data_IF_907339436096
#
_entry.id   IF_907339436096
#
_cell.length_a   1.000
_cell.length_b   1.000
_cell.length_c   1.000
_cell.angle_alpha   90.00
_cell.angle_beta   90.00
_cell.angle_gamma   90.00
#
_symmetry.space_group_name_H-M   'P 1'
#
loop_
_entity.id
_entity.type
_entity.pdbx_description
1 polymer ?
#
# COMPACT_ATOMS: atom_id res chain seq x y z
N UNK A 1 -38.09 -52.25 -60.03
CA UNK A 1 -36.68 -52.15 -60.80
C UNK A 1 -36.73 -50.76 -62.00
N UNK A 2 -37.68 -50.63 -62.77
CA UNK A 2 -37.86 -49.42 -63.68
C UNK A 2 -38.18 -48.39 -62.88
N UNK A 3 -38.99 -48.32 -61.53
CA UNK A 3 -39.28 -46.97 -61.34
C UNK A 3 -37.90 -46.43 -60.54
N UNK A 4 -37.40 -47.16 -59.32
CA UNK A 4 -36.26 -46.93 -59.42
C UNK A 4 -35.17 -46.68 -59.83
N UNK A 5 -35.19 -47.06 -61.02
CA UNK A 5 -33.98 -45.88 -62.30
C UNK A 5 -34.48 -44.83 -62.42
N UNK A 6 -35.81 -44.59 -62.94
CA UNK A 6 -36.20 -43.63 -63.20
C UNK A 6 -35.88 -41.96 -62.08
N UNK A 7 -36.26 -42.51 -60.89
CA UNK A 7 -35.87 -41.84 -59.68
C UNK A 7 -34.35 -41.76 -59.60
N UNK A 8 -33.15 -42.55 -60.05
CA UNK A 8 -31.96 -42.11 -59.78
C UNK A 8 -31.73 -41.34 -60.89
N UNK A 9 -31.73 -41.89 -61.91
CA UNK A 9 -32.02 -40.70 -63.31
C UNK A 9 -32.06 -39.30 -63.19
N UNK A 10 -33.48 -39.28 -62.42
CA UNK A 10 -33.94 -37.85 -61.95
C UNK A 10 -33.18 -36.96 -61.21
N UNK A 11 -32.83 -37.50 -60.43
CA UNK A 11 -31.83 -36.75 -59.47
C UNK A 11 -31.01 -36.85 -60.08
N UNK A 12 -30.12 -37.76 -60.43
CA UNK A 12 -28.69 -37.46 -61.39
C UNK A 12 -28.95 -36.13 -62.35
N UNK A 13 -30.04 -36.14 -63.26
CA UNK A 13 -29.93 -35.22 -64.17
C UNK A 13 -30.15 -33.46 -63.17
N UNK A 14 -30.91 -33.59 -61.99
CA UNK A 14 -30.90 -32.34 -61.22
C UNK A 14 -29.34 -31.95 -60.37
N UNK A 15 -28.83 -33.51 -60.00
CA UNK A 15 -27.08 -32.83 -59.62
C UNK A 15 -26.80 -31.99 -60.11
N UNK A 16 -26.72 -32.81 -61.84
CA UNK A 16 -25.95 -32.43 -63.22
C UNK A 16 -25.81 -30.94 -63.44
N UNK A 17 -27.77 -30.22 -63.33
CA UNK A 17 -28.12 -29.34 -63.91
C UNK A 17 -27.76 -28.19 -62.77
N UNK A 18 -27.88 -28.30 -61.38
CA UNK A 18 -27.15 -27.90 -60.11
C UNK A 18 -25.32 -27.35 -60.27
N UNK A 19 -24.76 -28.06 -60.71
CA UNK A 19 -23.30 -28.23 -61.21
C UNK A 19 -23.08 -27.45 -61.99
N UNK A 20 -23.79 -27.45 -62.80
CA UNK A 20 -24.00 -26.63 -63.93
C UNK A 20 -24.53 -25.22 -63.96
N UNK A 21 -25.12 -24.82 -63.33
CA UNK A 21 -25.87 -23.97 -62.38
C UNK A 21 -24.45 -23.07 -61.92
N UNK A 22 -24.02 -23.73 -61.15
CA UNK A 22 -22.96 -23.63 -60.00
C UNK A 22 -21.88 -22.76 -60.63
N UNK A 23 -21.09 -23.99 -61.40
CA UNK A 23 -20.23 -23.40 -62.46
C UNK A 23 -20.13 -21.89 -63.18
N UNK A 24 -21.50 -22.09 -63.89
CA UNK A 24 -21.65 -20.71 -64.42
C UNK A 24 -22.02 -19.14 -63.27
N UNK A 25 -22.34 -19.53 -62.15
CA UNK A 25 -22.69 -18.55 -61.11
C UNK A 25 -21.45 -18.41 -60.61
N UNK A 26 -20.23 -19.39 -60.30
CA UNK A 26 -19.21 -19.35 -59.49
C UNK A 26 -18.92 -17.96 -58.93
N UNK A 27 -18.51 -17.42 -60.41
CA UNK A 27 -17.91 -15.46 -59.43
C UNK A 27 -18.60 -15.64 -58.16
N UNK A 28 -20.12 -15.18 -58.32
CA UNK A 28 -21.16 -14.80 -56.94
C UNK A 28 -21.24 -15.75 -56.23
N UNK A 29 -20.89 -17.20 -56.31
CA UNK A 29 -20.85 -18.10 -55.21
C UNK A 29 -19.48 -17.61 -54.17
N UNK A 30 -18.36 -17.66 -54.88
CA UNK A 30 -16.98 -17.23 -54.04
C UNK A 30 -17.15 -15.67 -53.98
N UNK A 31 -17.75 -14.99 -53.93
CA UNK A 31 -17.81 -13.23 -53.54
C UNK A 31 -18.55 -13.71 -52.00
N UNK A 32 -19.74 -14.02 -51.89
CA UNK A 32 -20.71 -14.68 -50.72
C UNK A 32 -19.96 -15.22 -50.11
N UNK A 33 -18.98 -16.66 -50.55
CA UNK A 33 -18.38 -16.98 -49.61
C UNK A 33 -17.20 -16.51 -49.26
N UNK A 34 -16.45 -15.30 -49.62
CA UNK A 34 -15.32 -14.97 -49.10
C UNK A 34 -15.72 -14.19 -48.08
N UNK A 35 -16.82 -13.50 -48.41
CA UNK A 35 -18.05 -12.51 -47.37
C UNK A 35 -17.92 -12.80 -45.93
N UNK A 36 -18.61 -14.17 -46.26
CA UNK A 36 -18.60 -15.39 -45.15
C UNK A 36 -17.67 -15.77 -44.44
N UNK A 37 -16.58 -15.86 -45.19
CA UNK A 37 -15.55 -16.32 -44.42
C UNK A 37 -15.15 -15.27 -43.40
N UNK A 38 -14.99 -14.09 -44.31
CA UNK A 38 -14.00 -12.57 -43.77
C UNK A 38 -14.97 -12.81 -42.49
N UNK A 39 -15.98 -12.32 -42.19
CA UNK A 39 -16.87 -12.49 -41.23
C UNK A 39 -16.79 -13.23 -40.02
N UNK A 40 -17.22 -14.39 -40.29
CA UNK A 40 -15.90 -15.55 -39.43
C UNK A 40 -14.78 -15.57 -39.15
N UNK A 41 -14.36 -15.48 -39.95
CA UNK A 41 -12.61 -15.60 -39.45
C UNK A 41 -12.48 -14.07 -38.45
N UNK A 42 -13.18 -13.23 -38.88
CA UNK A 42 -12.91 -11.60 -37.99
C UNK A 42 -13.61 -11.70 -36.51
N UNK A 43 -14.70 -12.72 -36.41
CA UNK A 43 -15.11 -13.04 -35.17
C UNK A 43 -14.01 -14.33 -34.64
N UNK A 44 -14.00 -15.03 -35.08
CA UNK A 44 -13.42 -16.37 -34.25
C UNK A 44 -11.80 -15.19 -34.11
N UNK A 45 -11.31 -14.59 -34.67
CA UNK A 45 -9.92 -13.85 -34.62
C UNK A 45 -9.65 -13.29 -33.26
N UNK A 46 -10.65 -12.11 -33.59
CA UNK A 46 -10.91 -11.91 -32.39
C UNK A 46 -11.34 -12.66 -31.27
N UNK A 47 -12.06 -13.03 -30.47
CA UNK A 47 -12.32 -14.23 -29.91
C UNK A 47 -11.09 -15.23 -29.47
N UNK A 48 -10.98 -15.47 -30.37
CA UNK A 48 -9.20 -16.31 -29.60
C UNK A 48 -8.32 -15.12 -29.16
N UNK A 49 -8.26 -14.18 -29.79
CA UNK A 49 -7.19 -12.86 -29.34
C UNK A 49 -7.46 -12.32 -27.91
N UNK A 50 -8.88 -12.52 -27.39
CA UNK A 50 -9.44 -12.31 -26.20
C UNK A 50 -9.03 -13.29 -25.42
N UNK A 51 -9.35 -14.67 -25.85
CA UNK A 51 -8.85 -15.94 -24.71
C UNK A 51 -7.71 -15.43 -24.74
N UNK A 52 -6.70 -15.73 -25.61
CA UNK A 52 -5.49 -16.03 -25.44
C UNK A 52 -4.79 -14.82 -24.52
N UNK A 53 -5.03 -14.25 -24.88
CA UNK A 53 -4.88 -12.74 -23.95
C UNK A 53 -5.31 -13.16 -22.50
N UNK A 54 -5.84 -13.17 -22.03
CA UNK A 54 -6.79 -13.82 -20.59
C UNK A 54 -6.08 -14.94 -19.97
N UNK A 55 -5.70 -16.03 -21.32
CA UNK A 55 -4.88 -17.20 -20.60
C UNK A 55 -3.54 -16.58 -20.19
N UNK A 56 -2.88 -15.96 -21.38
CA UNK A 56 -1.48 -15.11 -20.60
C UNK A 56 -1.06 -14.27 -19.94
N UNK A 57 -2.48 -13.75 -19.34
CA UNK A 57 -2.32 -12.78 -17.83
C UNK A 57 -2.36 -13.61 -16.79
N UNK A 58 -3.12 -14.89 -16.67
CA UNK A 58 -3.53 -15.68 -15.94
C UNK A 58 -2.39 -16.56 -15.40
N UNK A 59 -1.11 -16.90 -16.42
CA UNK A 59 0.12 -17.39 -16.56
C UNK A 59 0.94 -16.87 -15.77
N UNK A 60 1.04 -15.06 -15.93
CA UNK A 60 1.50 -14.53 -15.21
C UNK A 60 1.28 -14.08 -13.72
N UNK A 61 0.12 -14.01 -13.34
CA UNK A 61 -0.13 -13.94 -12.65
C UNK A 61 0.06 -14.68 -11.50
N UNK A 62 0.26 -16.37 -11.70
CA UNK A 62 0.41 -17.39 -11.40
C UNK A 62 2.40 -17.52 -10.99
N UNK A 63 2.52 -16.79 -12.15
CA UNK A 63 4.52 -16.87 -12.23
C UNK A 63 4.68 -15.81 -11.26
N UNK A 64 4.24 -14.86 -11.25
CA UNK A 64 4.87 -13.80 -9.55
C UNK A 64 4.13 -13.81 -8.93
N UNK A 65 3.08 -15.12 -8.46
CA UNK A 65 2.38 -15.49 -7.42
C UNK A 65 1.59 -14.08 -6.67
N UNK A 66 0.74 -13.24 -8.20
CA UNK A 66 -0.31 -12.07 -7.55
C UNK A 66 -1.24 -13.07 -6.24
N UNK A 67 -1.07 -11.83 -5.24
CA UNK A 67 -1.94 -12.46 -4.08
C UNK A 67 -3.53 -12.46 -4.61
N UNK A 68 -4.42 -13.86 -3.70
CA UNK A 68 -5.71 -13.53 -3.84
C UNK A 68 -6.44 -13.03 -2.87
N UNK A 69 -6.40 -12.69 -1.76
CA UNK A 69 -6.35 -12.25 -0.85
C UNK A 69 -5.50 -11.05 0.17
N UNK A 70 -5.73 -9.55 0.08
CA UNK A 70 -5.12 -8.88 0.67
C UNK A 70 -5.81 -8.73 1.96
N UNK A 71 -5.58 -8.79 3.17
CA UNK A 71 -5.92 -8.30 4.43
C UNK A 71 -5.00 -6.66 5.06
N UNK A 72 -5.72 -6.15 5.01
CA UNK A 72 -5.61 -4.55 5.35
C UNK A 72 -5.74 -4.53 6.62
N UNK A 73 -5.27 -3.05 7.65
CA UNK A 73 -5.38 -3.18 9.11
C UNK A 73 -4.71 -1.56 9.17
N UNK A 74 -5.92 -0.88 9.36
CA UNK A 74 -5.49 0.85 10.45
C UNK A 74 -4.85 1.06 11.27
N UNK A 75 -4.70 -0.36 11.82
CA UNK A 75 -3.76 -0.17 13.71
C UNK A 75 -2.28 -0.82 13.15
N UNK A 76 -2.18 -1.03 11.78
CA UNK A 76 -1.15 -2.09 11.57
C UNK A 76 -1.20 -3.49 11.82
N UNK A 77 -0.22 -4.67 11.31
CA UNK A 77 -0.88 -6.07 11.65
C UNK A 77 0.47 -6.30 12.27
N UNK A 78 0.42 -7.41 12.50
CA UNK A 78 1.56 -8.32 12.94
C UNK A 78 2.08 -8.95 12.96
N UNK A 79 3.50 -10.27 13.40
CA UNK A 79 4.20 -11.46 13.11
C UNK A 79 2.81 -12.20 13.66
N UNK A 80 2.14 -11.54 14.95
CA UNK A 80 0.84 -12.74 15.23
C UNK A 80 -0.35 -12.91 14.28
N UNK A 81 -0.64 -11.87 13.52
CA UNK A 81 -1.59 -11.34 12.74
C UNK A 81 -1.32 -12.56 11.88
N UNK A 82 0.24 -12.55 11.27
CA UNK A 82 0.69 -13.57 9.78
C UNK A 82 0.46 -15.35 10.78
N UNK A 83 0.79 -15.41 11.86
CA UNK A 83 0.71 -16.81 12.25
C UNK A 83 -0.65 -17.34 12.41
N UNK A 84 -1.58 -16.02 12.61
CA UNK A 84 -3.29 -16.91 12.89
C UNK A 84 -3.72 -17.10 11.51
N UNK A 85 -3.25 -16.00 10.69
CA UNK A 85 -3.70 -16.69 8.93
C UNK A 85 -3.28 -17.50 8.25
N UNK A 86 -2.00 -18.14 8.96
CA UNK A 86 -1.55 -19.29 8.47
C UNK A 86 -1.83 -20.42 8.91
N UNK A 87 -2.43 -20.62 9.87
CA UNK A 87 -3.67 -21.52 10.40
C UNK A 87 -4.42 -21.56 9.73
N UNK A 88 -5.00 -20.67 9.00
CA UNK A 88 -6.45 -21.44 8.38
C UNK A 88 -6.30 -22.10 7.09
N UNK A 89 -7.72 -23.00 7.30
CA UNK A 89 -7.63 -24.13 6.33
C UNK A 89 -8.13 -23.51 5.12
N UNK A 90 -7.66 -23.91 3.86
CA UNK A 90 -7.26 -22.92 2.13
C UNK A 90 -6.57 -22.26 2.22
N UNK A 91 -5.42 -21.68 3.70
CA UNK A 91 -4.45 -20.65 3.39
C UNK A 91 -3.10 -21.74 2.51
N UNK A 92 -2.62 -21.02 1.41
CA UNK A 92 -1.34 -22.08 0.72
C UNK A 92 0.19 -20.81 1.54
N UNK A 93 0.32 -19.55 1.18
CA UNK A 93 0.97 -18.96 1.53
C UNK A 93 0.45 -17.52 2.86
N UNK A 94 1.21 -17.03 3.29
CA UNK A 94 0.88 -15.55 3.81
C UNK A 94 2.36 -15.31 4.02
N UNK A 95 2.18 -13.77 3.29
CA UNK A 95 3.47 -12.82 3.69
C UNK A 95 2.71 -11.43 3.81
N UNK A 96 3.41 -10.92 5.02
CA UNK A 96 3.19 -9.46 5.23
C UNK A 96 3.63 -8.89 4.33
N UNK A 97 3.36 -7.71 4.17
CA UNK A 97 4.07 -6.31 3.16
C UNK A 97 4.05 -5.05 4.06
N UNK A 98 5.51 -4.45 3.71
CA UNK A 98 5.82 -3.00 4.63
C UNK A 98 5.45 -2.23 3.44
N UNK A 99 5.36 -1.19 3.53
CA UNK A 99 5.04 0.01 2.80
C UNK A 99 5.32 1.15 3.35
N UNK A 100 5.49 2.08 2.38
CA UNK A 100 5.84 4.05 2.86
C UNK A 100 5.44 4.56 2.07
N UNK A 101 4.79 5.45 2.22
CA UNK A 101 4.49 7.03 1.31
C UNK A 101 5.63 7.62 1.67
N UNK A 102 5.83 7.78 0.39
CA UNK A 102 7.13 9.12 0.28
C UNK A 102 7.07 10.13 -0.82
N UNK A 103 7.44 11.06 -0.79
CA UNK A 103 7.86 12.29 -1.83
C UNK A 103 9.04 12.68 -1.98
N UNK A 104 9.14 12.37 -3.67
CA UNK A 104 10.32 12.93 -4.50
C UNK A 104 9.88 13.71 -5.30
N UNK A 105 10.95 14.78 -5.37
CA UNK A 105 10.80 16.33 -6.33
C UNK A 105 11.16 15.87 -8.24
N UNK A 106 10.12 15.91 -8.52
CA UNK A 106 10.39 15.66 -10.07
C UNK A 106 9.67 16.71 -11.02
N UNK A 107 10.27 18.05 -10.80
CA UNK A 107 9.60 19.23 -11.76
C UNK A 107 8.43 19.45 -10.68
N UNK A 108 8.21 19.47 -9.44
CA UNK A 108 7.28 19.20 -8.88
C UNK A 108 7.30 17.92 -7.41
N UNK A 109 6.51 18.23 -6.63
CA UNK A 109 6.25 16.98 -5.54
C UNK A 109 5.27 15.48 -6.06
N UNK A 110 6.09 14.80 -6.19
CA UNK A 110 5.00 13.58 -6.32
C UNK A 110 5.32 12.62 -5.44
N UNK A 111 3.83 11.73 -5.26
CA UNK A 111 3.62 10.74 -4.34
C UNK A 111 4.53 9.43 -4.78
N UNK A 112 5.27 9.07 -3.94
CA UNK A 112 5.92 7.29 -4.47
C UNK A 112 5.15 6.48 -3.15
N UNK A 113 4.64 5.51 -3.63
CA UNK A 113 4.62 4.29 -2.32
C UNK A 113 6.52 3.31 -2.78
N UNK A 114 6.54 3.47 -1.84
CA UNK A 114 8.20 2.11 -1.31
C UNK A 114 7.26 1.14 -1.03
N UNK A 115 7.91 -0.05 -1.61
CA UNK A 115 7.15 -1.30 -1.20
C UNK A 115 8.35 -2.37 -0.94
N UNK A 116 8.33 -3.17 0.18
CA UNK A 116 9.09 -4.40 0.42
C UNK A 116 8.76 -5.27 -0.67
N UNK A 117 9.64 -5.82 -1.47
CA UNK A 117 9.51 -7.09 -1.97
C UNK A 117 9.57 -8.12 -1.13
N UNK A 118 8.64 -9.03 -0.94
CA UNK A 118 8.69 -10.14 -0.43
C UNK A 118 9.45 -11.43 -0.49
N UNK A 119 9.98 -12.14 0.47
CA UNK A 119 10.74 -13.43 -0.01
C UNK A 119 10.10 -14.88 -0.02
N UNK A 120 8.39 -14.77 -0.16
CA UNK A 120 7.80 -15.98 0.10
C UNK A 120 6.96 -16.14 -1.09
N UNK A 121 7.37 -15.21 -2.72
CA UNK A 121 7.27 -15.23 -3.66
C UNK A 121 6.05 -15.18 -4.05
N UNK A 122 5.39 -14.30 -3.11
CA UNK A 122 4.04 -12.97 -3.71
C UNK A 122 4.07 -11.79 -4.21
N UNK A 123 3.76 -11.65 -4.90
CA UNK A 123 3.50 -10.17 -5.80
C UNK A 123 4.91 -9.90 -6.26
N UNK A 124 5.41 -10.98 -6.72
CA UNK A 124 6.86 -10.95 -6.93
C UNK A 124 6.83 -9.61 -8.35
N UNK A 125 7.74 -8.73 -8.71
CA UNK A 125 7.48 -7.31 -9.64
C UNK A 125 8.24 -8.25 -10.88
N UNK A 126 8.03 -8.11 -11.69
CA UNK A 126 8.89 -8.98 -13.14
C UNK A 126 9.44 -7.76 -13.72
N UNK A 127 11.15 -8.69 -13.76
CA UNK A 127 12.35 -7.56 -14.10
C UNK A 127 12.11 -7.54 -15.46
N UNK A 128 11.98 -6.61 -16.06
CA UNK A 128 11.96 -5.86 -17.61
C UNK A 128 13.37 -5.47 -18.01
N UNK A 129 13.94 -4.58 -17.39
CA UNK A 129 16.19 -4.62 -17.57
C UNK A 129 16.58 -3.81 -16.00
N UNK A 130 17.89 -4.53 -15.92
CA UNK A 130 18.70 -4.00 -14.91
C UNK A 130 18.74 -5.63 -14.50
N UNK A 131 19.14 -5.34 -12.87
CA UNK A 131 18.83 -6.15 -11.85
C UNK A 131 17.56 -6.36 -10.95
N UNK A 132 17.28 -7.33 -9.69
CA UNK A 132 16.71 -6.79 -8.47
C UNK A 132 17.55 -6.44 -7.94
N UNK A 133 16.93 -5.33 -6.88
CA UNK A 133 17.79 -5.00 -5.90
C UNK A 133 18.09 -5.90 -4.69
N UNK A 134 18.90 -5.93 -4.24
CA UNK A 134 19.60 -6.89 -3.50
C UNK A 134 19.82 -6.08 -2.46
N UNK A 135 20.13 -4.70 -1.98
CA UNK A 135 21.50 -4.01 -0.45
C UNK A 135 20.36 -2.65 -0.55
N UNK A 136 20.35 -2.75 1.10
CA UNK A 136 19.98 -1.46 1.25
C UNK A 136 20.13 -0.05 0.51
N UNK A 137 19.29 0.70 0.38
CA UNK A 137 19.05 1.85 -0.36
C UNK A 137 19.27 1.37 -2.04
N UNK A 138 18.97 0.34 -2.54
CA UNK A 138 18.59 -0.11 -3.72
C UNK A 138 17.25 -0.25 -4.09
N UNK A 139 16.83 0.30 -5.48
CA UNK A 139 15.48 0.57 -5.95
C UNK A 139 15.67 -0.55 -7.40
N UNK A 140 13.98 -1.15 -7.68
CA UNK A 140 13.36 -1.12 -8.74
C UNK A 140 12.30 -0.38 -8.23
N UNK A 141 12.37 0.68 -10.21
CA UNK A 141 11.05 1.87 -10.36
C UNK A 141 10.39 1.06 -11.28
N UNK A 142 9.32 1.21 -12.14
CA UNK A 142 8.66 0.76 -13.11
C UNK A 142 8.36 1.62 -14.46
N UNK A 143 8.62 1.12 -15.58
CA UNK A 143 9.01 2.11 -16.69
C UNK A 143 8.04 3.06 -16.51
N UNK A 144 7.05 3.46 -15.86
CA UNK A 144 6.24 4.96 -16.47
C UNK A 144 7.26 5.83 -15.45
N UNK A 145 7.36 5.48 -14.14
CA UNK A 145 8.68 6.68 -13.65
C UNK A 145 9.80 6.95 -14.34
N UNK A 146 10.45 5.73 -15.22
CA UNK A 146 12.02 6.20 -15.98
C UNK A 146 11.64 7.19 -17.35
N UNK A 147 10.16 6.77 -18.03
CA UNK A 147 9.84 7.79 -19.00
C UNK A 147 9.20 8.95 -18.54
N UNK A 148 8.69 9.59 -17.15
CA UNK A 148 8.16 10.70 -16.77
C UNK A 148 9.31 11.41 -16.06
N UNK A 149 10.52 10.59 -15.37
CA UNK A 149 11.52 11.52 -14.74
C UNK A 149 12.71 11.58 -15.72
N UNK A 150 12.93 11.10 -16.71
CA UNK A 150 14.07 10.75 -17.62
C UNK A 150 15.33 10.21 -16.93
N UNK A 151 14.75 9.88 -15.82
CA UNK A 151 15.91 9.19 -14.79
C UNK A 151 16.68 7.74 -15.70
N UNK A 152 17.41 7.27 -15.06
CA UNK A 152 18.18 5.98 -15.48
C UNK A 152 18.81 5.20 -14.90
N UNK A 153 18.49 3.89 -14.88
CA UNK A 153 19.60 2.85 -14.30
C UNK A 153 21.30 3.33 -13.95
N UNK A 154 21.22 3.49 -12.35
CA UNK A 154 22.61 4.05 -11.74
C UNK A 154 22.46 5.22 -11.25
N UNK A 155 20.98 6.22 -11.46
CA UNK A 155 20.79 7.30 -11.04
C UNK A 155 20.54 7.27 -9.65
N UNK A 156 21.23 8.21 -9.14
CA UNK A 156 20.36 8.64 -7.06
C UNK A 156 19.01 9.61 -7.45
N UNK A 157 18.65 9.03 -6.02
CA UNK A 157 17.53 9.60 -5.96
C UNK A 157 17.43 9.74 -4.75
N UNK A 158 17.13 10.64 -4.00
CA UNK A 158 16.20 11.36 -2.76
C UNK A 158 15.01 11.29 -2.05
N UNK A 159 14.28 10.93 -1.43
CA UNK A 159 13.08 10.83 -1.21
C UNK A 159 12.40 10.99 0.21
N UNK A 160 11.85 11.98 0.43
CA UNK A 160 10.97 12.34 1.80
C UNK A 160 10.51 11.96 2.33
N UNK A 161 10.25 11.12 3.48
CA UNK A 161 9.13 10.72 4.14
C UNK A 161 7.79 11.65 4.48
N UNK A 162 6.63 10.78 4.19
CA UNK A 162 5.47 11.73 4.03
C UNK A 162 5.42 11.59 5.72
N UNK A 163 5.18 12.40 6.62
CA UNK A 163 4.70 11.80 7.85
C UNK A 163 3.12 11.75 8.16
N UNK A 164 2.37 10.58 8.43
CA UNK A 164 1.62 10.08 7.84
C UNK A 164 0.33 10.94 9.37
N UNK A 165 0.72 12.33 9.95
CA UNK A 165 -0.26 12.60 10.49
C UNK A 165 -0.52 14.27 9.67
N UNK A 166 -0.32 13.82 8.52
CA UNK A 166 -0.89 15.38 8.19
C UNK A 166 -2.33 14.90 6.38
N UNK A 167 -2.72 13.52 6.96
CA UNK A 167 -4.14 12.97 5.76
C UNK A 167 -5.33 13.72 6.64
N UNK A 168 -5.75 15.09 7.17
CA UNK A 168 -6.82 15.72 7.30
C UNK A 168 -7.59 15.80 5.78
N UNK A 169 -8.88 14.67 6.35
CA UNK A 169 -9.44 14.48 5.78
C UNK A 169 -10.02 15.77 5.04
N UNK A 170 -10.15 15.81 3.31
CA UNK A 170 -10.64 16.89 2.86
C UNK A 170 -12.10 16.61 2.24
N UNK A 171 -13.13 16.55 3.25
CA UNK A 171 -14.29 16.64 2.87
C UNK A 171 -14.73 17.36 1.73
N UNK A 172 -14.40 16.83 0.30
CA UNK A 172 -15.37 17.86 -0.40
C UNK A 172 -17.03 17.05 -0.36
N UNK A 173 -17.66 18.00 0.39
CA UNK A 173 -19.15 17.65 0.21
C UNK A 173 -19.58 18.95 -0.14
N UNK A 174 -20.03 18.71 -1.67
CA UNK A 174 -20.72 20.02 -2.23
C UNK A 174 -22.05 19.65 -1.30
N UNK A 175 -22.35 20.51 -0.98
CA UNK A 175 -24.23 20.58 -0.93
C UNK A 175 -24.15 22.43 -1.23
N UNK A 176 -25.15 22.49 -2.22
CA UNK A 176 -25.76 23.89 -2.48
C UNK A 176 -26.95 24.06 -1.07
N UNK A 177 -27.22 25.30 -0.74
CA UNK A 177 -27.37 25.71 -0.59
C UNK A 177 -27.83 27.71 0.04
N UNK A 178 -28.38 28.13 -0.85
CA UNK A 178 -28.55 29.72 -0.26
C UNK A 178 -29.27 30.12 0.91
N UNK A 179 -28.66 31.04 1.48
CA UNK A 179 -29.43 32.47 2.08
C UNK A 179 -29.27 32.57 3.69
N UNK A 180 -28.86 33.97 3.95
CA UNK A 180 -29.64 34.69 4.70
C UNK A 180 -28.52 35.35 6.26
N UNK A 181 -27.98 36.78 5.66
CA UNK A 181 -27.84 37.48 6.35
C UNK A 181 -27.91 37.97 7.66
N UNK A 182 -26.41 39.08 7.46
CA UNK A 182 -26.88 40.20 8.69
C UNK A 182 -25.12 39.57 9.86
N UNK A 183 -24.69 39.87 10.28
CA UNK A 183 -24.49 41.30 11.47
C UNK A 183 -23.47 41.32 12.45
N UNK A 184 -22.63 41.69 12.10
CA UNK A 184 -21.89 42.64 13.16
C UNK A 184 -20.36 42.21 13.80
N UNK A 185 -19.58 43.10 13.34
CA UNK A 185 -18.53 43.42 13.92
C UNK A 185 -18.01 43.72 15.06
N UNK A 186 -16.96 42.83 15.80
CA UNK A 186 -16.13 43.89 16.87
C UNK A 186 -14.61 43.62 16.82
N UNK A 187 -13.89 44.66 16.40
CA UNK A 187 -12.17 44.83 16.94
C UNK A 187 -12.26 44.82 18.68
N UNK A 188 -11.21 44.03 18.63
CA UNK A 188 -10.34 44.61 19.93
C UNK A 188 -9.07 43.86 19.91
N UNK A 189 -7.97 44.76 19.59
CA UNK A 189 -6.46 44.85 19.76
C UNK A 189 -5.63 44.62 20.75
N UNK A 190 -5.07 43.63 20.61
CA UNK A 190 -4.05 43.63 22.22
C UNK A 190 -2.58 43.06 20.87
N UNK A 191 -2.09 43.55 20.88
CA UNK A 191 -0.65 43.20 21.21
C UNK A 191 -0.07 42.23 22.33
N UNK A 192 1.09 41.25 21.88
CA UNK A 192 1.68 41.18 23.17
C UNK A 192 3.05 40.09 22.54
N UNK A 193 4.14 41.17 22.42
CA UNK A 193 5.32 40.04 21.78
C UNK A 193 5.58 39.27 23.12
N UNK A 194 6.39 37.92 22.98
CA UNK A 194 6.98 36.76 23.79
C UNK A 194 7.48 36.75 22.47
N UNK A 195 8.88 36.85 22.39
CA UNK A 195 9.71 35.59 22.09
C UNK A 195 10.25 34.56 23.03
N UNK A 196 10.17 33.80 22.99
CA UNK A 196 10.96 32.41 23.32
C UNK A 196 10.70 30.81 23.33
N UNK A 197 11.48 30.25 22.61
CA UNK A 197 11.49 29.01 22.97
C UNK A 197 10.96 27.48 22.77
N UNK A 198 11.05 27.46 20.85
CA UNK A 198 11.19 26.81 20.52
C UNK A 198 11.89 25.71 20.79
N UNK A 199 12.45 24.93 21.86
CA UNK A 199 12.73 23.91 22.03
C UNK A 199 11.99 22.90 21.93
N UNK A 200 12.19 22.64 21.30
CA UNK A 200 10.94 20.85 20.73
C UNK A 200 12.32 19.79 20.97
N UNK A 201 11.84 19.41 22.18
CA UNK A 201 12.50 17.99 22.62
C UNK A 201 12.52 16.86 22.00
N UNK A 202 13.94 16.77 21.05
CA UNK A 202 14.14 15.13 20.35
C UNK A 202 13.84 14.06 21.75
N UNK A 203 13.02 13.43 21.69
CA UNK A 203 13.09 12.45 22.10
C UNK A 203 13.46 11.44 21.10
N UNK A 204 14.62 11.04 21.55
CA UNK A 204 15.17 9.78 21.41
C UNK A 204 15.05 8.92 21.89
N UNK A 205 13.79 8.09 21.20
CA UNK A 205 13.60 6.79 21.47
C UNK A 205 14.34 6.04 21.32
N UNK A 206 15.32 5.13 22.18
CA UNK A 206 15.78 3.82 22.41
C UNK A 206 14.81 3.08 23.22
N UNK A 207 13.84 2.77 23.07
CA UNK A 207 12.87 1.55 23.09
C UNK A 207 12.58 0.94 21.91
N UNK A 208 12.70 -0.79 22.24
CA UNK A 208 12.00 -1.39 21.01
C UNK A 208 10.65 -1.67 21.41
N UNK A 209 10.24 -0.51 20.62
CA UNK A 209 8.67 -0.94 20.84
C UNK A 209 8.03 -1.82 19.45
N UNK A 210 7.67 -2.64 19.69
CA UNK A 210 6.85 -4.00 18.85
C UNK A 210 6.04 -3.37 17.90
N UNK A 211 5.53 -1.64 17.93
CA UNK A 211 4.91 -1.42 16.81
C UNK A 211 5.38 -0.34 15.94
N UNK A 212 6.89 0.00 16.23
CA UNK A 212 7.03 0.97 14.94
C UNK A 212 6.84 0.61 13.25
N UNK A 213 6.16 1.49 13.04
CA UNK A 213 5.58 1.96 11.54
C UNK A 213 6.82 1.41 10.56
N UNK A 214 6.73 0.85 9.24
CA UNK A 214 8.08 0.78 8.41
C UNK A 214 8.59 2.18 8.08
N UNK A 215 9.72 2.02 7.88
CA UNK A 215 10.78 2.81 7.25
C UNK A 215 11.68 2.71 6.37
N UNK A 216 12.20 3.17 5.30
CA UNK A 216 12.80 3.09 3.94
C UNK A 216 13.89 4.03 4.19
N UNK A 217 14.80 3.76 3.57
CA UNK A 217 16.35 4.57 3.38
C UNK A 217 15.46 5.66 2.74
N UNK A 218 16.41 7.01 2.83
CA UNK A 218 15.91 7.89 2.01
C UNK A 218 16.82 8.44 0.71
N UNK A 219 18.31 8.01 0.70
CA UNK A 219 18.77 8.28 -0.60
C UNK A 219 18.70 6.65 -1.39
N UNK A 220 18.22 6.98 -2.21
CA UNK A 220 17.98 5.43 -3.37
C UNK A 220 18.65 5.44 -4.71
N UNK A 221 18.83 4.70 -5.33
CA UNK A 221 19.47 4.36 -6.36
C UNK A 221 18.96 3.06 -7.10
N UNK A 222 19.00 3.66 -8.45
CA UNK A 222 17.90 2.69 -9.47
C UNK A 222 18.80 2.10 -10.13
N UNK A 223 18.47 0.51 -9.73
CA UNK A 223 19.25 -0.67 -10.13
C UNK A 223 18.46 -1.48 -11.49
N UNK A 224 17.34 -1.50 -11.28
CA UNK A 224 15.96 -1.98 -11.94
C UNK A 224 15.22 -1.62 -12.88
N UNK A 225 14.29 -1.99 -13.69
CA UNK A 225 12.91 -1.45 -14.20
C UNK A 225 12.53 -2.90 -14.14
N UNK A 226 10.81 -2.78 -13.66
CA UNK A 226 10.21 -3.75 -13.55
C UNK A 226 9.11 -3.34 -13.72
N UNK A 227 8.14 -4.43 -14.21
CA UNK A 227 6.44 -4.38 -14.13
C UNK A 227 5.43 -4.74 -12.55
N UNK A 228 4.92 -3.95 -12.22
CA UNK A 228 4.61 -4.22 -11.16
C UNK A 228 3.14 -5.47 -11.69
N UNK A 229 3.21 -6.64 -10.87
CA UNK A 229 1.93 -7.69 -11.20
C UNK A 229 1.15 -7.04 -10.79
N UNK A 230 0.45 -6.39 -9.86
CA UNK A 230 -0.40 -5.64 -9.29
C UNK A 230 -1.41 -4.68 -10.26
N UNK A 231 -0.45 -4.28 -11.60
CA UNK A 231 -0.87 -2.89 -12.10
C UNK A 231 -0.82 -3.54 -13.53
N UNK A 232 -1.13 -4.31 -14.02
CA UNK A 232 -0.96 -4.80 -15.31
C UNK A 232 -2.17 -3.87 -16.01
N UNK A 233 -3.26 -3.80 -15.69
CA UNK A 233 -3.92 -3.20 -16.54
C UNK A 233 -3.40 -1.85 -17.10
N UNK A 234 -2.17 -1.37 -15.87
CA UNK A 234 -1.86 -0.05 -16.28
C UNK A 234 -0.38 -0.04 -16.79
N UNK A 235 0.42 -0.93 -17.66
CA UNK A 235 1.75 -0.79 -17.67
C UNK A 235 2.28 0.45 -17.83
N UNK A 236 2.04 1.66 -17.72
CA UNK A 236 1.91 3.07 -17.88
C UNK A 236 1.91 3.61 -16.47
N UNK A 237 1.84 2.63 -14.83
CA UNK A 237 1.40 2.95 -14.14
C UNK A 237 0.52 4.12 -13.43
N UNK A 238 -0.51 4.20 -14.39
CA UNK A 238 -1.98 4.79 -14.11
C UNK A 238 -2.90 4.37 -13.25
N UNK A 239 -2.72 3.91 -12.03
CA UNK A 239 -3.15 3.23 -10.75
C UNK A 239 -4.60 4.15 -11.04
N UNK A 240 -5.51 3.35 -11.27
CA UNK A 240 -7.04 3.66 -11.71
C UNK A 240 -7.68 2.41 -10.32
N UNK A 241 -6.64 1.38 -10.33
CA UNK A 241 -7.25 0.62 -9.59
C UNK A 241 -6.74 0.36 -8.02
N UNK A 242 -5.58 0.81 -7.76
CA UNK A 242 -5.00 0.72 -6.30
C UNK A 242 -6.13 1.42 -4.81
N UNK A 243 -7.47 2.08 -5.65
CA UNK A 243 -8.16 3.11 -4.96
C UNK A 243 -8.52 2.15 -3.32
N UNK A 244 -7.97 1.18 -2.94
CA UNK A 244 -7.77 0.50 -1.76
C UNK A 244 -6.82 -0.23 -1.15
N UNK A 245 -5.34 0.66 -1.77
CA UNK A 245 -3.76 0.52 -0.90
C UNK A 245 -3.92 1.57 0.05
N UNK A 246 -4.48 3.41 -0.51
CA UNK A 246 -4.22 4.16 0.18
C UNK A 246 -5.16 4.88 0.03
N UNK A 247 -5.94 5.79 1.03
CA UNK A 247 -6.53 7.21 0.40
C UNK A 247 -5.67 8.03 -0.27
N UNK A 248 -4.52 8.06 -0.49
CA UNK A 248 -3.47 8.87 -1.53
C UNK A 248 -3.14 7.91 -2.65
N UNK A 249 -3.81 8.41 -4.17
CA UNK A 249 -3.01 7.92 -5.02
C UNK A 249 -1.61 8.45 -5.12
N UNK A 250 -0.56 7.34 -5.32
CA UNK A 250 0.75 7.49 -5.37
C UNK A 250 0.97 7.68 -7.01
N UNK A 251 1.63 8.91 -7.09
CA UNK A 251 2.13 8.86 -8.95
C UNK A 251 2.56 7.29 -9.11
N UNK A 252 3.64 6.90 -8.48
CA UNK A 252 4.78 5.88 -9.10
C UNK A 252 4.44 5.14 -7.79
N UNK A 253 5.28 4.09 -7.88
CA UNK A 253 5.80 2.55 -7.07
C UNK A 253 7.21 2.51 -7.43
N UNK A 254 7.79 2.28 -6.14
CA UNK A 254 9.42 1.83 -5.87
C UNK A 254 9.47 0.69 -5.32
N UNK A 255 10.27 -0.15 -5.85
CA UNK A 255 10.12 -1.90 -4.77
C UNK A 255 12.04 -1.99 -4.40
N UNK A 256 11.88 -2.13 -2.99
CA UNK A 256 12.98 -2.08 -2.39
C UNK A 256 13.43 -3.65 -1.52
N UNK A 257 14.50 -3.86 -1.83
CA UNK A 257 14.78 -5.33 -0.54
C UNK A 257 14.05 -5.36 0.76
N UNK A 258 13.87 -6.38 1.64
CA UNK A 258 13.87 -6.15 3.19
C UNK A 258 14.91 -5.86 3.55
N UNK A 259 16.14 -5.86 2.96
CA UNK A 259 17.60 -5.81 3.86
C UNK A 259 17.86 -4.11 4.23
N UNK A 260 17.24 -3.08 4.39
CA UNK A 260 16.83 -1.73 4.44
C UNK A 260 15.77 -1.34 5.03
N UNK A 261 14.83 -2.17 5.25
CA UNK A 261 13.37 -1.53 5.92
C UNK A 261 13.28 -1.72 7.38
N UNK A 262 13.30 -0.90 7.77
CA UNK A 262 12.96 -0.87 9.34
C UNK A 262 11.88 -0.58 10.03
N UNK A 263 11.05 -1.07 10.87
CA UNK A 263 9.96 -1.38 11.92
C UNK A 263 9.46 -2.98 11.58
N UNK A 264 8.38 -3.35 12.49
CA UNK A 264 7.80 -4.18 12.73
C UNK A 264 6.43 -4.43 12.61
N UNK A 265 5.90 -3.24 11.70
CA UNK A 265 4.71 -3.54 11.75
C UNK A 265 4.60 -3.76 10.09
N UNK A 266 3.71 -4.58 9.53
CA UNK A 266 2.93 -4.62 8.30
C UNK A 266 1.93 -3.48 7.79
N UNK A 267 1.62 -3.19 6.69
CA UNK A 267 0.93 -2.42 6.23
C UNK A 267 -0.31 -3.24 5.51
N UNK A 268 0.06 -4.50 4.97
CA UNK A 268 -1.37 -5.28 4.40
C UNK A 268 -0.23 -6.97 4.81
N UNK A 269 -1.19 -7.75 4.84
CA UNK A 269 -0.85 -9.26 4.70
C UNK A 269 -1.77 -9.97 3.17
N UNK A 270 -0.76 -10.30 2.40
CA UNK A 270 -0.98 -10.84 1.58
C UNK A 270 -1.31 -12.38 1.49
N UNK A 271 -2.13 -12.98 0.53
CA UNK A 271 -2.28 -14.47 0.71
C UNK A 271 -2.39 -15.18 -0.37
N UNK A 272 -1.83 -16.14 -0.44
CA UNK A 272 -2.29 -17.20 -1.64
C UNK A 272 -3.23 -18.47 -1.09
N UNK A 273 -4.23 -18.54 -1.94
CA UNK A 273 -5.33 -19.49 -1.68
C UNK A 273 -4.73 -20.97 -2.13
N UNK A 274 -4.91 -22.10 -1.23
CA UNK A 274 -4.50 -23.41 -1.73
C UNK A 274 -5.65 -23.97 -2.57
N UNK A 275 -4.73 -24.56 -4.18
CA UNK A 275 -6.00 -24.84 -5.68
C UNK A 275 -6.03 -23.45 -5.95
N UNK A 276 -6.13 -22.28 -5.93
CA UNK A 276 -6.48 -21.21 -6.36
C UNK A 276 -5.96 -21.09 -7.86
N UNK A 277 -4.64 -21.09 -7.50
CA UNK A 277 -3.59 -21.14 -9.45
C UNK A 277 -3.59 -22.20 -10.42
N UNK A 278 -4.67 -23.40 -9.81
CA UNK A 278 -5.06 -24.20 -10.78
C UNK A 278 -5.94 -24.00 -11.42
N UNK A 279 -6.93 -23.13 -11.54
CA UNK A 279 -7.70 -22.28 -11.72
C UNK A 279 -7.65 -20.97 -12.84
N UNK A 280 -8.67 -20.79 -13.44
CA UNK A 280 -8.90 -19.30 -14.58
C UNK A 280 -9.33 -18.39 -13.66
N UNK A 281 -8.19 -17.66 -13.32
CA UNK A 281 -8.37 -16.56 -12.42
C UNK A 281 -9.78 -15.53 -12.67
N UNK A 282 -9.95 -16.00 -13.64
CA UNK A 282 -11.32 -14.72 -14.47
C UNK A 282 -12.80 -15.95 -14.60
N UNK A 283 -12.58 -17.37 -13.48
CA UNK A 283 -13.66 -17.73 -13.55
C UNK A 283 -13.89 -17.74 -12.36
N UNK A 284 -15.90 -18.05 -12.21
CA UNK A 284 -16.56 -17.99 -11.00
C UNK A 284 -15.96 -19.37 -9.98
N UNK A 285 -14.88 -20.00 -10.31
CA UNK A 285 -14.93 -21.09 -9.48
C UNK A 285 -13.62 -21.17 -9.06
N UNK A 286 -12.97 -19.96 -9.49
CA UNK A 286 -11.81 -19.10 -8.57
C UNK A 286 -12.34 -18.10 -7.74
N UNK A 287 -13.58 -17.45 -8.11
CA UNK A 287 -14.06 -16.43 -7.58
C UNK A 287 -14.74 -17.45 -5.94
N UNK A 288 -15.22 -18.42 -5.98
CA UNK A 288 -16.13 -18.96 -4.96
C UNK A 288 -15.20 -19.73 -4.32
N UNK A 289 -13.82 -20.31 -4.63
CA UNK A 289 -12.44 -20.39 -3.90
C UNK A 289 -12.12 -19.72 -2.87
N UNK A 290 -11.78 -18.61 -3.65
CA UNK A 290 -11.07 -17.56 -2.85
C UNK A 290 -12.49 -16.85 -1.81
N UNK A 291 -13.41 -16.44 -2.38
CA UNK A 291 -14.61 -16.38 -0.93
C UNK A 291 -14.59 -16.93 -0.40
N UNK A 292 -14.49 -18.76 -0.55
CA UNK A 292 -14.67 -19.33 0.72
C UNK A 292 -13.53 -19.17 1.50
N UNK A 293 -12.74 -18.93 1.61
CA UNK A 293 -11.24 -18.64 2.46
C UNK A 293 -11.70 -17.08 3.03
N UNK A 294 -11.31 -16.45 2.43
CA UNK A 294 -12.22 -14.91 2.60
C UNK A 294 -13.37 -15.35 3.89
N UNK A 295 -14.12 -15.36 3.65
CA UNK A 295 -15.61 -15.81 4.70
C UNK A 295 -14.82 -16.46 5.64
N UNK A 296 -13.77 -17.42 5.82
CA UNK A 296 -13.30 -18.33 7.10
C UNK A 296 -12.53 -17.06 7.93
N UNK A 297 -11.56 -15.79 6.92
CA UNK A 297 -10.69 -14.94 7.28
C UNK A 297 -11.90 -14.47 8.67
N UNK A 298 -12.58 -13.70 7.93
CA UNK A 298 -13.32 -12.80 8.44
C UNK A 298 -14.46 -13.07 9.34
N UNK A 299 -14.52 -14.74 9.41
CA UNK A 299 -15.45 -15.58 10.74
C UNK A 299 -14.73 -15.47 11.74
N UNK A 300 -13.37 -15.91 11.70
CA UNK A 300 -12.42 -16.94 12.83
C UNK A 300 -11.31 -15.87 13.10
N UNK A 301 -10.68 -15.05 12.05
CA UNK A 301 -9.40 -14.36 12.72
C UNK A 301 -9.57 -13.05 13.19
N UNK A 302 -10.85 -12.06 12.33
CA UNK A 302 -10.79 -10.82 12.20
C UNK A 302 -11.00 -10.30 13.43
N UNK A 303 -12.15 -10.86 13.66
CA UNK A 303 -12.85 -10.24 15.17
C UNK A 303 -11.76 -10.75 16.30
N UNK A 304 -11.19 -12.01 16.86
CA UNK A 304 -10.37 -12.03 17.32
C UNK A 304 -9.18 -11.13 17.42
N UNK A 305 -8.65 -11.14 16.41
CA UNK A 305 -7.17 -10.17 16.05
C UNK A 305 -7.79 -8.51 16.63
N UNK A 306 -8.34 -8.59 15.79
CA UNK A 306 -9.41 -6.80 16.31
C UNK A 306 -8.98 -6.67 17.92
N UNK A 307 -9.93 -7.36 18.40
CA UNK A 307 -10.04 -7.22 19.73
C UNK A 307 -8.70 -7.50 20.39
N UNK A 308 -7.34 -8.53 20.34
CA UNK A 308 -6.30 -8.91 20.69
C UNK A 308 -5.49 -7.30 20.44
N UNK A 309 -5.73 -7.04 19.25
CA UNK A 309 -4.34 -5.58 18.85
C UNK A 309 -5.11 -4.45 19.26
N UNK A 310 -6.36 -4.33 19.98
CA UNK A 310 -7.04 -3.59 20.74
C UNK A 310 -6.44 -3.38 21.93
N UNK A 311 -6.51 -4.23 22.31
CA UNK A 311 -5.89 -4.33 23.90
C UNK A 311 -4.48 -4.36 23.97
N UNK A 312 -3.76 -4.80 23.00
CA UNK A 312 -2.30 -4.73 22.80
C UNK A 312 -1.68 -3.09 22.70
N UNK A 313 -2.55 -1.99 22.08
CA UNK A 313 -2.29 -0.99 21.74
C UNK A 313 -2.62 0.02 23.05
N UNK A 314 -3.91 -0.79 23.58
CA UNK A 314 -4.26 -0.44 25.34
C UNK A 314 -3.36 -0.44 26.30
N UNK A 315 -2.59 -1.44 26.34
CA UNK A 315 -1.66 -1.69 27.12
C UNK A 315 -0.08 -1.20 26.51
N UNK A 316 0.29 -1.20 25.68
CA UNK A 316 1.41 -0.26 24.91
C UNK A 316 1.07 1.62 25.71
N UNK A 317 0.06 1.75 25.44
CA UNK A 317 -0.43 3.02 25.66
C UNK A 317 -0.42 3.59 27.42
N UNK A 318 -0.75 2.57 27.72
CA UNK A 318 -0.92 2.44 29.49
C UNK A 318 0.52 2.52 29.53
N UNK A 319 1.63 1.90 29.65
CA UNK A 319 2.72 1.58 29.64
C UNK A 319 3.57 3.07 29.24
N UNK A 320 3.11 3.34 28.31
CA UNK A 320 4.18 4.70 27.93
C UNK A 320 3.69 5.95 29.00
N UNK A 321 2.59 5.99 29.69
CA UNK A 321 1.74 6.72 30.50
C UNK A 321 2.64 6.52 32.09
N UNK A 322 2.60 5.19 32.19
CA UNK A 322 3.48 4.85 33.55
C UNK A 322 4.45 5.42 32.84
N UNK A 323 5.77 5.02 32.02
CA UNK A 323 6.76 5.40 32.02
C UNK A 323 7.18 6.63 32.24
N UNK A 324 6.50 7.91 31.38
CA UNK A 324 6.30 9.06 31.37
C UNK A 324 5.84 9.52 32.63
N UNK A 325 5.00 9.07 33.56
CA UNK A 325 4.63 9.47 34.37
C UNK A 325 5.57 9.43 35.72
N UNK A 326 6.17 8.42 36.04
CA UNK A 326 7.73 7.66 36.62
C UNK A 326 9.08 8.96 36.33
N UNK A 327 8.87 9.15 34.75
CA UNK A 327 10.08 9.52 34.46
C UNK A 327 9.79 11.47 34.89
N UNK A 328 8.45 11.25 34.82
CA UNK A 328 8.03 13.32 35.33
C UNK A 328 8.08 12.90 37.50
N UNK A 329 7.43 12.56 37.52
CA UNK A 329 7.68 11.86 39.64
C UNK A 329 9.22 11.90 39.68
N UNK A 330 9.68 11.76 39.75
CA UNK A 330 11.47 11.77 39.50
C UNK A 330 11.96 13.08 39.20
N UNK A 331 12.21 13.75 38.21
CA UNK A 331 11.98 15.23 38.17
C UNK A 331 11.71 16.18 38.99
N UNK A 332 10.69 15.71 39.69
CA UNK A 332 9.98 16.58 40.92
C UNK A 332 10.32 15.90 42.06
N UNK A 333 10.70 14.96 41.98
CA UNK A 333 11.38 14.72 43.66
C UNK A 333 13.31 15.26 43.42
N UNK A 334 13.45 15.27 42.42
CA UNK A 334 15.04 16.22 42.53
C UNK A 334 14.90 17.79 42.20
N UNK A 335 13.88 18.07 41.73
CA UNK A 335 13.70 19.64 41.32
C UNK A 335 13.28 19.92 43.28
N UNK A 336 12.52 19.04 44.34
CA UNK A 336 12.12 19.42 45.47
C UNK A 336 13.66 19.47 46.16
N UNK A 337 14.43 18.32 46.23
CA UNK A 337 15.60 18.43 47.03
C UNK A 337 16.55 19.70 46.33
N UNK A 338 16.40 19.94 45.14
CA UNK A 338 17.24 21.23 45.02
C UNK A 338 16.63 22.64 45.92
N UNK A 339 15.45 22.51 45.58
CA UNK A 339 14.19 23.54 46.63
C UNK A 339 14.66 23.64 48.12
N UNK A 340 14.75 22.14 48.69
CA UNK A 340 15.27 22.35 50.23
C UNK A 340 16.63 22.26 50.79
N UNK A 341 17.72 22.13 49.65
CA UNK A 341 19.03 22.31 49.70
C UNK A 341 19.31 23.75 49.66
N UNK A 342 18.98 24.42 48.47
CA UNK A 342 18.99 26.27 48.47
C UNK A 342 18.18 26.86 49.79
N UNK A 343 17.03 26.48 50.10
CA UNK A 343 16.34 26.73 51.51
C UNK A 343 17.16 27.05 53.17
N UNK A 344 18.00 25.45 52.72
CA UNK A 344 18.96 25.09 54.12
C UNK A 344 19.67 25.85 53.63
N UNK A 345 20.84 26.11 52.77
CA UNK A 345 21.84 27.52 52.63
C UNK A 345 21.46 28.84 53.03
N UNK A 346 19.84 29.12 52.73
CA UNK A 346 19.53 30.45 52.84
C UNK A 346 19.06 30.67 54.63
N UNK A 347 18.80 29.58 55.03
CA UNK A 347 18.63 30.05 56.47
C UNK A 347 19.87 29.72 57.09
N UNK A 348 21.14 28.90 56.75
CA UNK A 348 22.24 29.26 57.21
C UNK A 348 23.22 30.62 56.82
N UNK A 349 22.35 31.49 55.65
CA UNK A 349 22.94 32.27 55.40
C UNK A 349 22.42 33.82 56.50
N UNK A 350 21.02 33.51 56.73
CA UNK A 350 20.39 33.82 57.62
C UNK A 350 20.94 34.32 58.96
N UNK A 351 21.50 33.13 59.40
CA UNK A 351 21.65 32.56 61.08
C UNK A 351 23.09 33.60 60.70
N UNK A 352 23.95 33.35 60.03
CA UNK A 352 25.41 33.73 59.90
C UNK A 352 25.12 35.75 59.73
N UNK A 353 24.18 36.51 59.19
CA UNK A 353 23.53 37.39 59.22
C UNK A 353 23.29 37.69 60.96
N UNK A 354 22.35 37.29 61.33
CA UNK A 354 21.63 37.47 62.59
C UNK A 354 23.17 37.35 63.83
N UNK A 355 23.96 36.79 63.51
CA UNK A 355 24.93 36.25 64.76
C UNK A 355 25.99 37.82 64.47
N UNK A 356 26.36 38.15 63.41
CA UNK A 356 27.06 39.22 62.52
C UNK A 356 26.77 40.27 63.75
N UNK A 357 25.07 40.60 63.16
CA UNK A 357 24.64 42.07 64.01
C UNK A 357 24.42 41.52 65.18
N UNK A 358 24.75 40.27 66.09
CA UNK A 358 24.65 40.69 67.86
C UNK A 358 26.09 40.51 68.10
N UNK A 359 27.38 40.46 67.36
CA UNK A 359 28.66 40.80 68.36
C UNK A 359 29.05 42.53 67.62
N UNK A 360 28.10 43.00 66.66
CA UNK A 360 28.32 44.51 66.39
C UNK A 360 27.31 45.14 67.88
N UNK A 361 26.73 44.59 68.08
CA UNK A 361 26.11 45.39 69.24
C UNK A 361 26.61 45.04 70.50
N UNK A 362 27.23 43.64 70.81
CA UNK A 362 28.02 43.70 71.58
C UNK A 362 29.76 44.67 72.06
N UNK A 363 30.14 44.55 70.67
CA UNK A 363 31.12 45.61 70.65
C UNK A 363 31.02 47.08 70.68
N UNK A 364 30.05 47.82 70.65
CA UNK A 364 29.39 48.95 70.38
C UNK A 364 28.71 49.53 71.71
N UNK A 365 29.15 48.71 73.05
CA UNK A 365 28.89 49.32 74.00
C UNK A 365 30.10 49.17 75.11
#
# INVERSE_FOLDING_TARGET
MLLERYGLEVVMAFIKDMVRMWLHAWKRFISIALISLLGVAVLTGIYAGCRDAFLATDRFFDTQGLHDIQVLSTAGLTDDDIAALRKISGVAKVQGERSQTVTVDLNGKKTVTMQEIGTNGIDQPYLQSGRMPEKSGEIAVTRKFIKDSGYKKGDHITVTPQDSASSSVSDSAESDNQTGENGSQMSDSAESDTQDGKRAARVTDSGESDNQAPSFPTELTIVGVVLDPQDLTNPDGYSGTNAFRSSATSDYTFFAPSDGVTGSMYTAVTILVKGAADKDSFSDVYDDTVSEVADRIDGTVRTNRQKARHQELLDAGTKQIDEAKAQTDKQFAAAQQQIDSNRSQLNQQIDQIVNMRSEERRVGK
#
